data_IF_935567998133
#
_entry.id   IF_935567998133
#
_cell.length_a   1.000
_cell.length_b   1.000
_cell.length_c   1.000
_cell.angle_alpha   90.00
_cell.angle_beta   90.00
_cell.angle_gamma   90.00
#
_symmetry.space_group_name_H-M   'P 1'
#
loop_
_entity.id
_entity.type
_entity.pdbx_description
1 polymer ?
#
# COMPACT_ATOMS: atom_id res chain seq x y z
N UNK A 1 77.59 -16.17 -6.80
CA UNK A 1 75.96 -17.42 -7.03
C UNK A 1 75.07 -16.43 -6.24
N UNK A 2 74.68 -15.42 -7.19
CA UNK A 2 72.96 -15.00 -6.54
C UNK A 2 72.02 -16.00 -6.61
N UNK A 3 71.20 -16.56 -5.18
CA UNK A 3 70.22 -17.25 -5.38
C UNK A 3 68.91 -16.14 -5.32
N UNK A 4 68.09 -15.77 -6.43
CA UNK A 4 67.33 -15.40 -7.13
C UNK A 4 65.62 -16.70 -6.30
N UNK A 5 65.51 -16.02 -5.10
CA UNK A 5 63.82 -16.07 -4.66
C UNK A 5 63.06 -15.75 -5.32
N UNK A 6 62.11 -16.59 -6.39
CA UNK A 6 60.94 -16.13 -6.85
C UNK A 6 60.11 -16.44 -6.11
N UNK A 7 59.27 -15.49 -5.31
CA UNK A 7 57.98 -15.46 -5.07
C UNK A 7 56.90 -15.16 -5.52
N UNK A 8 56.44 -16.70 -5.57
CA UNK A 8 54.99 -16.80 -6.18
C UNK A 8 53.72 -16.41 -5.11
N UNK A 9 53.07 -15.35 -5.94
CA UNK A 9 52.35 -14.57 -5.03
C UNK A 9 50.68 -15.08 -5.64
N UNK A 10 50.18 -16.13 -4.95
CA UNK A 10 49.18 -16.52 -5.39
C UNK A 10 47.83 -15.47 -4.96
N UNK A 11 47.83 -15.30 -6.04
CA UNK A 11 46.33 -14.45 -6.06
C UNK A 11 44.89 -15.00 -6.08
N UNK A 12 44.84 -15.04 -5.15
CA UNK A 12 43.06 -15.62 -4.60
C UNK A 12 42.27 -14.64 -5.14
N UNK A 13 41.69 -14.75 -6.09
CA UNK A 13 40.53 -13.85 -6.84
C UNK A 13 39.08 -14.82 -5.73
N UNK A 14 38.44 -13.83 -4.85
CA UNK A 14 37.71 -14.25 -4.06
C UNK A 14 36.28 -14.32 -5.08
N UNK A 15 35.85 -14.89 -5.91
CA UNK A 15 34.85 -14.21 -6.54
C UNK A 15 33.29 -14.22 -5.77
N UNK A 16 33.11 -13.11 -5.18
CA UNK A 16 31.96 -12.38 -4.49
C UNK A 16 30.85 -13.14 -5.65
N UNK A 17 30.16 -13.90 -5.38
CA UNK A 17 29.08 -13.83 -5.98
C UNK A 17 28.00 -13.28 -5.00
N UNK A 18 27.48 -11.99 -5.45
CA UNK A 18 26.42 -10.97 -5.41
C UNK A 18 25.38 -12.34 -5.86
N UNK A 19 24.78 -12.47 -4.75
CA UNK A 19 23.67 -13.58 -4.44
C UNK A 19 22.31 -12.42 -5.29
N UNK A 20 22.09 -11.98 -6.61
CA UNK A 20 21.04 -11.39 -7.02
C UNK A 20 19.53 -11.68 -6.30
N UNK A 21 18.84 -10.98 -5.35
CA UNK A 21 18.06 -11.30 -4.62
C UNK A 21 16.41 -11.08 -5.80
N UNK A 22 15.93 -12.39 -5.54
CA UNK A 22 15.07 -12.62 -6.57
C UNK A 22 13.74 -11.11 -6.43
N UNK A 23 14.09 -10.54 -8.11
CA UNK A 23 12.59 -9.37 -8.06
C UNK A 23 11.10 -9.80 -7.82
N UNK A 24 10.45 -9.73 -7.04
CA UNK A 24 9.10 -9.83 -6.84
C UNK A 24 8.04 -8.69 -7.00
N UNK A 25 8.62 -7.94 -8.22
CA UNK A 25 7.82 -7.18 -8.76
C UNK A 25 6.13 -6.76 -8.30
N UNK A 26 5.34 -7.99 -8.24
CA UNK A 26 3.98 -8.24 -7.59
C UNK A 26 4.07 -7.72 -6.52
N UNK A 27 4.94 -8.09 -5.84
CA UNK A 27 5.15 -7.79 -3.73
C UNK A 27 5.58 -6.23 -3.45
N UNK A 28 6.31 -5.36 -4.48
CA UNK A 28 6.70 -4.01 -4.16
C UNK A 28 6.35 -3.23 -3.23
N UNK A 29 4.85 -2.74 -3.15
CA UNK A 29 3.92 -2.48 -2.37
C UNK A 29 3.54 -3.38 -0.90
N UNK A 30 4.31 -4.18 -0.70
CA UNK A 30 4.52 -4.86 0.17
C UNK A 30 6.15 -5.26 0.93
N UNK A 31 6.79 -4.35 0.56
CA UNK A 31 8.27 -4.34 0.90
C UNK A 31 8.34 -4.41 2.74
N UNK A 32 8.99 -5.20 2.95
CA UNK A 32 9.33 -5.03 4.06
C UNK A 32 11.11 -4.88 4.55
N UNK A 33 11.36 -3.86 5.44
CA UNK A 33 12.69 -3.69 5.66
C UNK A 33 13.00 -3.59 7.36
N UNK A 34 14.50 -4.43 7.87
CA UNK A 34 14.54 -4.39 9.00
C UNK A 34 14.03 -3.97 9.93
N UNK A 35 13.53 -2.17 9.51
CA UNK A 35 12.88 -1.50 10.78
C UNK A 35 11.55 -1.69 10.80
N UNK A 36 11.09 -2.46 9.95
CA UNK A 36 9.44 -2.70 9.87
C UNK A 36 9.04 -3.62 9.27
N UNK A 37 9.00 -4.56 11.06
CA UNK A 37 9.01 -5.98 10.66
C UNK A 37 7.80 -6.66 11.16
N UNK A 38 6.95 -5.64 12.07
CA UNK A 38 5.50 -6.06 12.69
C UNK A 38 4.83 -5.92 11.57
N UNK A 39 3.65 -7.04 11.38
CA UNK A 39 2.65 -7.14 10.13
C UNK A 39 1.29 -8.21 10.72
N UNK A 40 0.21 -7.97 10.38
CA UNK A 40 -0.90 -8.76 10.85
C UNK A 40 -0.96 -9.75 9.40
N UNK A 41 -1.56 -10.73 9.82
CA UNK A 41 -2.21 -11.88 9.26
C UNK A 41 -3.99 -10.99 8.25
N UNK A 42 -3.25 -10.80 6.68
CA UNK A 42 -4.33 -10.61 5.94
C UNK A 42 -5.23 -10.87 5.54
N UNK A 43 -5.15 -12.80 5.22
CA UNK A 43 -6.11 -13.74 4.51
C UNK A 43 -6.85 -14.07 5.68
N UNK A 44 -8.61 -14.50 5.71
CA UNK A 44 -8.66 -14.73 6.71
C UNK A 44 -8.50 -16.03 7.32
N UNK A 45 -7.93 -16.73 6.71
CA UNK A 45 -6.63 -18.32 7.04
C UNK A 45 -5.24 -18.06 6.61
N UNK A 46 -4.59 -18.54 7.16
CA UNK A 46 -3.04 -18.45 6.64
C UNK A 46 -2.22 -19.80 7.24
N UNK A 47 -2.19 -20.81 6.55
CA UNK A 47 -1.33 -21.46 6.88
C UNK A 47 0.77 -21.45 6.82
N UNK A 48 1.11 -21.79 8.59
CA UNK A 48 2.26 -21.48 8.32
C UNK A 48 2.90 -22.74 8.04
N UNK A 49 3.75 -22.80 7.47
CA UNK A 49 4.96 -24.05 6.96
C UNK A 49 6.18 -24.47 8.15
N UNK A 50 6.60 -25.26 8.35
CA UNK A 50 8.33 -25.95 8.79
C UNK A 50 9.36 -24.80 7.65
N UNK A 51 8.89 -25.49 6.61
CA UNK A 51 9.72 -24.93 5.15
C UNK A 51 9.29 -24.07 4.55
N UNK A 52 9.87 -23.15 3.29
CA UNK A 52 9.32 -21.99 2.38
C UNK A 52 8.29 -22.60 1.83
N UNK A 53 7.89 -23.74 1.90
CA UNK A 53 7.14 -24.07 0.39
C UNK A 53 5.66 -24.64 0.74
N UNK A 54 4.73 -25.55 0.16
CA UNK A 54 3.74 -25.95 0.24
C UNK A 54 3.61 -27.66 0.58
N UNK A 55 5.01 -28.43 -0.05
CA UNK A 55 4.59 -29.89 -0.01
C UNK A 55 4.23 -30.40 1.78
N UNK A 56 4.46 -29.86 2.50
CA UNK A 56 4.31 -30.55 3.61
C UNK A 56 3.04 -30.06 4.27
N UNK A 57 2.34 -30.84 5.62
CA UNK A 57 1.50 -30.54 6.14
C UNK A 57 1.45 -29.04 7.12
N UNK A 58 0.87 -28.15 7.07
CA UNK A 58 0.75 -26.71 7.69
C UNK A 58 1.19 -27.18 9.55
N UNK A 59 2.26 -26.00 10.02
CA UNK A 59 2.78 -26.94 11.27
C UNK A 59 1.57 -25.84 11.79
N UNK A 60 1.02 -24.62 11.83
CA UNK A 60 0.02 -23.80 12.07
C UNK A 60 -0.73 -23.28 11.24
N UNK A 61 -2.14 -22.64 11.98
CA UNK A 61 -3.35 -22.05 11.20
C UNK A 61 -2.86 -20.76 12.04
N UNK A 62 -3.35 -19.54 11.54
CA UNK A 62 -3.18 -18.00 11.60
C UNK A 62 -4.51 -17.42 10.86
N UNK A 63 -5.24 -16.44 11.78
CA UNK A 63 -6.35 -15.62 10.83
C UNK A 63 -6.16 -14.03 10.70
N UNK A 64 -6.78 -13.12 9.78
CA UNK A 64 -7.29 -12.64 9.97
C UNK A 64 -6.97 -11.49 11.35
N UNK A 65 -5.57 -10.75 11.37
CA UNK A 65 -5.59 -9.82 12.51
C UNK A 65 -4.40 -10.59 13.52
N UNK A 66 -4.19 -11.76 13.10
CA UNK A 66 -2.65 -12.23 14.03
C UNK A 66 -1.57 -11.19 14.31
N UNK A 67 -1.24 -10.75 14.98
CA UNK A 67 0.07 -10.49 15.09
C UNK A 67 1.13 -11.28 14.50
N UNK A 68 2.10 -10.45 13.62
CA UNK A 68 3.16 -11.82 13.44
C UNK A 68 4.85 -10.33 13.52
N UNK A 69 5.57 -10.87 13.59
CA UNK A 69 6.84 -10.23 12.99
C UNK A 69 8.19 -11.08 12.06
N UNK A 70 7.99 -10.41 10.89
CA UNK A 70 8.81 -10.86 9.93
C UNK A 70 10.16 -10.99 10.61
N UNK A 71 10.80 -12.06 10.10
CA UNK A 71 12.06 -11.72 10.85
C UNK A 71 13.48 -11.98 9.12
N UNK A 72 12.68 -12.46 8.20
CA UNK A 72 13.78 -12.75 6.85
C UNK A 72 12.35 -12.91 5.70
N UNK A 73 13.26 -12.19 4.83
CA UNK A 73 12.33 -12.75 3.53
C UNK A 73 13.36 -13.42 2.40
N UNK A 74 12.70 -14.52 2.63
CA UNK A 74 13.29 -16.08 1.75
C UNK A 74 13.48 -15.81 0.01
N UNK A 75 14.37 -16.33 -0.50
CA UNK A 75 14.54 -16.38 -2.46
C UNK A 75 13.87 -17.07 -2.63
N UNK A 76 12.97 -18.08 -2.08
CA UNK A 76 11.83 -19.27 -2.87
C UNK A 76 10.10 -18.28 -2.45
N UNK A 77 9.87 -18.01 -3.78
CA UNK A 77 8.60 -17.68 -4.45
C UNK A 77 7.66 -18.66 -4.89
N UNK A 78 6.28 -17.84 -4.40
CA UNK A 78 5.23 -18.97 -4.71
C UNK A 78 4.14 -17.68 -5.59
N UNK A 79 3.78 -18.56 -6.67
CA UNK A 79 2.41 -17.82 -6.86
C UNK A 79 0.95 -18.17 -7.05
N UNK A 80 -0.02 -16.90 -6.78
CA UNK A 80 -1.18 -17.58 -6.02
C UNK A 80 -2.11 -16.14 -6.22
N UNK A 81 -2.87 -16.43 -7.16
CA UNK A 81 -4.15 -15.66 -7.93
C UNK A 81 -3.29 -14.44 -8.68
N UNK A 82 -2.19 -14.95 -9.25
CA UNK A 82 -1.91 -13.91 -10.77
C UNK A 82 -0.75 -13.49 -9.55
N UNK A 83 0.06 -14.08 -8.23
CA UNK A 83 0.94 -12.81 -7.81
C UNK A 83 1.76 -13.71 -7.10
N UNK A 84 2.79 -12.90 -7.66
CA UNK A 84 3.84 -13.93 -7.42
C UNK A 84 4.65 -13.24 -6.36
N UNK A 85 5.06 -13.91 -4.83
CA UNK A 85 5.73 -13.50 -3.91
C UNK A 85 6.79 -14.28 -2.92
N UNK A 86 7.76 -14.44 -2.36
CA UNK A 86 8.48 -14.79 -1.06
C UNK A 86 7.68 -15.24 -0.14
N UNK A 87 8.34 -16.07 0.55
CA UNK A 87 8.61 -16.93 1.39
C UNK A 87 8.69 -16.16 2.51
N UNK A 88 7.90 -15.94 3.72
CA UNK A 88 7.94 -14.85 4.79
C UNK A 88 8.82 -15.60 5.73
N UNK A 89 9.97 -15.80 6.63
CA UNK A 89 10.23 -16.35 7.83
C UNK A 89 9.68 -15.34 8.70
N UNK A 90 8.92 -16.17 9.58
CA UNK A 90 8.06 -15.41 11.04
C UNK A 90 8.13 -15.47 12.32
N UNK A 91 8.21 -15.05 13.33
CA UNK A 91 7.52 -15.14 14.82
C UNK A 91 6.00 -15.05 15.11
N UNK A 92 5.43 -15.61 15.77
CA UNK A 92 4.53 -15.42 15.99
C UNK A 92 4.28 -16.12 17.71
N UNK A 93 2.85 -15.29 18.51
CA UNK A 93 2.73 -16.02 19.45
C UNK A 93 1.48 -16.85 19.57
N UNK A 94 1.13 -17.96 19.90
CA UNK A 94 0.09 -18.84 19.83
C UNK A 94 -0.01 -19.83 21.16
N UNK A 95 -1.40 -19.73 21.68
CA UNK A 95 -1.73 -19.84 23.32
C UNK A 95 -0.49 -19.68 24.27
N UNK A 96 -0.20 -18.52 24.18
CA UNK A 96 1.08 -18.15 24.61
C UNK A 96 2.61 -18.70 24.67
N UNK A 97 2.25 -19.36 23.39
CA UNK A 97 4.20 -19.92 23.22
C UNK A 97 4.29 -19.39 22.22
N UNK A 98 5.95 -19.14 22.28
CA UNK A 98 6.46 -18.00 21.00
C UNK A 98 6.68 -19.41 19.96
N UNK A 99 6.44 -19.11 18.45
CA UNK A 99 6.62 -20.01 17.93
C UNK A 99 7.39 -19.71 16.18
N UNK A 100 7.68 -20.14 15.67
CA UNK A 100 8.10 -19.55 14.24
C UNK A 100 7.84 -20.90 13.20
N UNK A 101 8.28 -19.79 12.27
CA UNK A 101 8.12 -20.78 10.92
C UNK A 101 8.27 -19.67 9.74
N UNK A 102 7.20 -20.34 8.47
CA UNK A 102 6.92 -19.38 7.24
C UNK A 102 5.83 -19.52 6.86
N UNK A 103 5.55 -18.08 6.23
CA UNK A 103 4.16 -17.43 5.66
C UNK A 103 4.36 -17.00 4.20
N UNK A 104 3.53 -17.35 3.24
CA UNK A 104 3.50 -16.50 1.62
C UNK A 104 3.22 -15.20 2.20
N UNK A 105 4.27 -14.15 1.21
CA UNK A 105 3.64 -12.98 1.49
C UNK A 105 2.47 -12.59 1.22
N UNK A 106 1.61 -12.82 0.36
CA UNK A 106 0.66 -12.72 -0.15
C UNK A 106 -0.75 -12.80 0.98
N UNK A 107 -0.87 -13.50 2.01
CA UNK A 107 -1.28 -13.78 2.83
C UNK A 107 -1.15 -12.64 4.42
N UNK A 108 0.25 -11.96 3.99
CA UNK A 108 0.23 -10.37 4.89
C UNK A 108 -0.26 -9.66 4.58
N UNK A 109 -0.39 -8.12 5.94
CA UNK A 109 -1.02 -7.23 5.41
C UNK A 109 0.76 -6.57 4.96
N UNK A 110 0.33 -5.26 3.92
CA UNK A 110 1.23 -4.71 3.24
C UNK A 110 1.65 -3.43 5.06
N UNK A 111 1.06 -2.51 5.48
CA UNK A 111 1.41 -2.19 6.63
C UNK A 111 0.33 -2.42 8.02
N UNK A 112 1.06 -2.39 9.12
CA UNK A 112 0.22 -2.77 10.38
C UNK A 112 -0.59 -1.32 10.99
N UNK A 113 -2.03 -1.15 10.89
CA UNK A 113 -2.76 -0.17 11.11
C UNK A 113 -3.36 -0.62 12.70
N UNK A 114 -3.87 0.24 13.40
CA UNK A 114 -3.98 0.26 14.78
C UNK A 114 -4.96 1.44 15.52
N UNK A 115 -6.08 1.40 16.42
CA UNK A 115 -6.30 2.22 16.24
C UNK A 115 -7.11 1.82 17.99
N UNK A 116 -6.71 1.53 19.31
CA UNK A 116 -7.26 1.43 20.07
C UNK A 116 -7.20 0.01 19.99
N UNK A 117 -8.15 -0.46 20.30
CA UNK A 117 -8.35 -1.94 20.00
C UNK A 117 -8.98 -2.60 18.61
N UNK A 118 -8.83 -1.68 17.66
CA UNK A 118 -9.40 -2.15 16.30
C UNK A 118 -8.01 -2.22 15.35
N UNK A 119 -7.85 -3.22 14.63
CA UNK A 119 -7.14 -3.67 13.85
C UNK A 119 -7.84 -3.05 12.13
N UNK A 120 -7.04 -2.20 11.41
CA UNK A 120 -7.22 -2.06 10.08
C UNK A 120 -5.98 -2.77 9.03
N UNK A 121 -6.83 -4.12 8.74
CA UNK A 121 -5.68 -4.70 7.76
C UNK A 121 -5.76 -4.99 6.35
N UNK A 122 -4.87 -4.63 5.67
CA UNK A 122 -5.05 -4.09 3.99
C UNK A 122 -4.18 -5.14 3.35
N UNK A 123 -4.17 -5.42 2.37
CA UNK A 123 -3.22 -6.89 1.15
C UNK A 123 -3.68 -6.26 -0.23
N UNK A 124 -2.85 -6.81 -0.54
CA UNK A 124 -3.43 -7.52 -2.08
C UNK A 124 -4.14 -8.63 -2.21
N UNK A 125 -5.40 -8.68 -2.75
CA UNK A 125 -6.20 -10.07 -2.71
C UNK A 125 -5.46 -10.97 -3.79
N UNK A 126 -5.93 -10.01 -5.31
CA UNK A 126 -5.10 -10.60 -6.40
C UNK A 126 -5.23 -9.87 -7.49
N UNK A 127 -4.57 -10.06 -9.04
CA UNK A 127 -4.43 -9.50 -9.64
C UNK A 127 -5.94 -9.28 -10.41
N UNK A 128 -6.17 -7.75 -10.85
CA UNK A 128 -7.45 -7.41 -11.38
C UNK A 128 -7.87 -7.05 -12.59
N UNK A 129 -6.88 -7.09 -13.60
CA UNK A 129 -6.32 -6.61 -14.55
C UNK A 129 -8.21 -5.78 -15.33
N UNK A 130 -7.94 -4.51 -16.25
CA UNK A 130 -9.17 -4.01 -16.46
C UNK A 130 -9.14 -4.26 -17.92
N UNK A 131 -9.77 -4.78 -18.54
CA UNK A 131 -10.15 -4.66 -20.21
C UNK A 131 -10.42 -3.63 -20.75
N UNK A 132 -10.29 -3.18 -22.12
CA UNK A 132 -10.80 -2.25 -22.24
C UNK A 132 -10.81 -1.99 -23.56
N UNK A 133 -11.69 -1.17 -24.88
CA UNK A 133 -11.06 -1.57 -25.92
C UNK A 133 -10.69 0.08 -26.44
N UNK A 134 -9.88 0.03 -27.01
CA UNK A 134 -9.09 0.82 -27.65
C UNK A 134 -8.91 0.89 -29.50
N UNK A 135 -10.15 2.05 -30.10
CA UNK A 135 -10.25 1.68 -31.75
C UNK A 135 -10.99 0.33 -31.72
N UNK A 136 -9.99 -0.05 -32.64
CA UNK A 136 -9.91 -1.44 -32.90
C UNK A 136 -9.20 -2.74 -32.28
N UNK A 137 -8.64 -2.43 -31.52
CA UNK A 137 -7.83 -3.26 -30.27
C UNK A 137 -8.32 -3.16 -29.21
N UNK A 138 -7.99 -4.57 -28.90
CA UNK A 138 -8.52 -4.62 -27.19
C UNK A 138 -6.89 -4.50 -26.17
N UNK A 139 -7.17 -3.64 -24.91
CA UNK A 139 -5.94 -3.35 -24.60
C UNK A 139 -5.94 -3.80 -22.81
N UNK A 140 -5.01 -4.07 -21.92
CA UNK A 140 -5.36 -4.24 -20.46
C UNK A 140 -4.13 -2.96 -19.67
N UNK A 141 -5.14 -3.19 -18.86
CA UNK A 141 -4.46 -2.28 -17.81
C UNK A 141 -4.21 -2.96 -16.90
N UNK A 142 -2.95 -3.14 -16.24
CA UNK A 142 -2.53 -4.42 -15.13
C UNK A 142 -3.19 -3.72 -14.33
N UNK A 143 -3.71 -4.24 -12.76
CA UNK A 143 -4.32 -4.09 -11.87
C UNK A 143 -4.62 -4.89 -10.36
N UNK A 144 -4.14 -4.39 -9.74
CA UNK A 144 -4.24 -4.89 -8.38
C UNK A 144 -5.50 -4.81 -7.43
N UNK A 145 -6.23 -5.85 -7.20
CA UNK A 145 -7.79 -5.75 -6.06
C UNK A 145 -7.11 -5.81 -5.00
N UNK A 146 -7.21 -4.59 -4.28
CA UNK A 146 -7.03 -5.00 -2.79
C UNK A 146 -7.92 -4.67 -1.78
N UNK A 147 -7.87 -5.14 -0.63
CA UNK A 147 -8.97 -5.48 0.14
C UNK A 147 -8.62 -5.19 1.70
N UNK A 148 -9.24 -4.18 2.18
CA UNK A 148 -9.11 -3.31 3.66
C UNK A 148 -10.13 -4.33 4.46
N UNK A 149 -9.96 -4.85 5.94
CA UNK A 149 -10.71 -5.73 6.78
C UNK A 149 -10.57 -4.79 8.07
N UNK A 150 -11.29 -4.36 8.66
CA UNK A 150 -11.52 -3.87 10.27
C UNK A 150 -11.67 -5.11 11.36
N UNK A 151 -11.25 -5.28 11.81
CA UNK A 151 -10.86 -6.26 12.83
C UNK A 151 -10.69 -5.93 14.68
N UNK A 152 -11.92 -6.10 15.02
CA UNK A 152 -11.79 -6.80 16.80
C UNK A 152 -11.71 -7.79 17.25
N UNK A 153 -10.89 -8.43 18.41
CA UNK A 153 -10.97 -9.25 18.82
C UNK A 153 -10.99 -10.31 18.37
N UNK A 154 -10.15 -10.25 17.33
CA UNK A 154 -10.01 -11.33 16.05
C UNK A 154 -11.34 -11.58 15.06
N UNK A 155 -13.07 -10.66 15.47
CA UNK A 155 -13.89 -10.84 14.64
C UNK A 155 -13.34 -9.81 13.24
N UNK A 156 -14.11 -10.20 12.19
CA UNK A 156 -13.82 -9.41 11.23
C UNK A 156 -15.33 -8.52 11.41
N UNK A 157 -15.30 -7.20 11.66
CA UNK A 157 -16.63 -6.18 11.70
C UNK A 157 -16.87 -5.87 10.43
N UNK A 158 -16.02 -5.58 9.44
CA UNK A 158 -16.57 -4.85 7.83
C UNK A 158 -15.17 -5.22 6.91
N UNK A 159 -15.29 -5.25 5.65
CA UNK A 159 -14.68 -5.82 4.56
C UNK A 159 -15.21 -4.43 3.58
N UNK A 160 -13.62 -3.73 3.25
CA UNK A 160 -14.07 -3.07 1.68
C UNK A 160 -12.80 -3.35 0.60
N UNK A 161 -12.93 -2.99 -0.28
CA UNK A 161 -12.15 -3.63 -1.70
C UNK A 161 -12.03 -2.13 -2.64
N UNK A 162 -10.71 -2.14 -3.12
CA UNK A 162 -10.48 -1.23 -3.97
C UNK A 162 -9.79 -1.36 -5.28
N UNK A 163 -9.64 -1.39 -6.55
CA UNK A 163 -8.41 -1.46 -7.54
C UNK A 163 -7.51 -0.51 -7.51
N UNK A 164 -6.12 -0.84 -7.62
CA UNK A 164 -5.04 0.20 -7.86
C UNK A 164 -4.46 -0.31 -8.97
N UNK A 165 -3.10 0.47 -9.50
CA UNK A 165 -2.64 -0.33 -10.38
C UNK A 165 -1.28 -0.75 -10.12
N UNK A 166 -1.28 -1.74 -11.07
CA UNK A 166 0.25 -2.70 -11.29
C UNK A 166 1.15 -2.03 -11.76
N UNK A 167 1.32 -1.18 -11.45
CA UNK A 167 2.49 0.18 -12.19
C UNK A 167 3.96 0.78 -11.14
N UNK A 168 4.50 1.63 -11.50
CA UNK A 168 5.44 2.00 -10.92
C UNK A 168 4.69 2.81 -9.44
N UNK A 169 3.39 3.43 -9.86
CA UNK A 169 2.65 4.23 -8.48
C UNK A 169 1.64 3.28 -7.95
N UNK A 170 2.64 1.53 -7.49
CA UNK A 170 2.12 1.18 -6.65
C UNK A 170 3.57 0.33 -6.18
N UNK A 171 4.57 0.91 -6.05
CA UNK A 171 5.64 0.22 -5.74
C UNK A 171 6.12 0.38 -4.11
N UNK A 172 5.74 1.44 -3.87
CA UNK A 172 4.88 1.46 -2.01
C UNK A 172 3.56 1.85 -1.51
N UNK A 173 3.97 1.59 -0.42
CA UNK A 173 2.31 1.68 0.15
C UNK A 173 2.35 1.84 1.53
N UNK A 174 1.70 3.18 1.97
CA UNK A 174 1.32 3.47 3.46
C UNK A 174 0.04 3.36 3.59
N UNK A 175 -0.35 3.16 5.14
CA UNK A 175 -1.90 3.15 5.54
C UNK A 175 -1.53 4.05 7.22
N UNK A 176 -2.78 5.02 6.82
CA UNK A 176 -3.00 6.37 8.18
C UNK A 176 -4.42 5.99 8.22
N UNK A 177 -5.18 5.91 10.19
CA UNK A 177 -5.84 6.06 10.88
C UNK A 177 -6.04 7.32 11.21
N UNK A 178 -7.05 7.93 10.58
CA UNK A 178 -7.08 9.59 11.37
C UNK A 178 -8.63 9.36 12.52
N UNK A 179 -9.08 10.11 13.08
CA UNK A 179 -10.28 10.28 13.57
C UNK A 179 -11.76 10.31 12.52
N UNK A 180 -12.43 10.72 12.91
CA UNK A 180 -13.87 10.82 12.07
C UNK A 180 -13.99 12.44 11.01
N UNK A 181 -13.11 12.55 11.44
CA UNK A 181 -12.96 14.28 10.65
C UNK A 181 -14.04 15.06 11.07
N UNK A 182 -14.87 14.85 12.18
CA UNK A 182 -15.99 15.61 12.29
C UNK A 182 -17.29 15.49 11.35
N UNK A 183 -17.20 14.57 10.39
CA UNK A 183 -18.49 13.22 9.73
C UNK A 183 -19.11 13.08 10.68
N UNK A 184 -20.67 12.87 10.65
CA UNK A 184 -21.57 12.50 11.94
C UNK A 184 -21.29 10.51 11.27
N UNK A 185 -21.46 10.22 12.53
CA UNK A 185 -21.28 8.96 12.72
C UNK A 185 -20.27 7.78 12.11
N UNK A 186 -18.74 8.63 11.97
CA UNK A 186 -17.82 8.54 11.60
C UNK A 186 -17.42 7.72 12.81
N UNK A 187 -16.24 6.90 12.75
CA UNK A 187 -15.29 6.48 13.92
C UNK A 187 -13.76 6.78 13.78
N UNK A 188 -13.61 6.07 12.12
CA UNK A 188 -12.66 6.63 11.87
C UNK A 188 -12.52 6.68 10.24
N UNK A 189 -11.57 7.55 9.66
CA UNK A 189 -11.32 7.85 7.99
C UNK A 189 -9.83 7.10 8.34
N UNK A 190 -9.74 6.05 7.27
CA UNK A 190 -8.51 4.98 6.84
C UNK A 190 -8.23 5.34 5.45
N UNK A 191 -6.85 6.37 4.96
CA UNK A 191 -6.38 6.17 4.27
C UNK A 191 -5.20 4.92 3.52
N UNK A 192 -5.52 4.79 2.47
CA UNK A 192 -4.59 3.68 2.12
C UNK A 192 -4.02 4.36 0.56
N UNK A 193 -2.23 4.67 0.86
CA UNK A 193 -1.91 5.38 -0.15
C UNK A 193 -0.83 4.26 -0.95
N UNK A 194 -0.50 4.43 -2.90
CA UNK A 194 0.12 3.78 -3.37
C UNK A 194 0.82 5.33 -3.46
N UNK A 195 2.14 5.27 -4.05
CA UNK A 195 3.06 5.47 -4.86
C UNK A 195 4.42 4.96 -5.18
N UNK A 196 4.78 5.82 -6.26
CA UNK A 196 6.11 5.32 -6.60
C UNK A 196 7.46 6.66 -6.15
N UNK A 197 8.70 5.81 -6.47
CA UNK A 197 9.73 7.18 -6.00
C UNK A 197 10.48 7.92 -6.81
N UNK A 198 9.78 8.22 -8.25
CA UNK A 198 10.51 9.06 -8.93
C UNK A 198 9.42 9.97 -9.29
N UNK A 199 10.05 11.67 -9.93
CA UNK A 199 9.30 12.42 -10.66
C UNK A 199 8.03 11.79 -11.55
N UNK A 200 7.15 12.82 -11.34
CA UNK A 200 6.02 12.56 -12.45
C UNK A 200 4.85 10.66 -12.16
N UNK A 201 5.46 10.20 -11.03
CA UNK A 201 4.88 8.69 -10.54
C UNK A 201 4.00 9.51 -9.74
N UNK A 202 2.29 9.43 -9.86
CA UNK A 202 1.49 9.50 -9.08
C UNK A 202 1.46 8.86 -7.58
N UNK A 203 1.20 9.73 -6.24
CA UNK A 203 0.76 9.10 -5.30
C UNK A 203 -0.78 8.84 -4.91
N UNK A 204 -1.49 7.93 -4.85
CA UNK A 204 -2.92 7.29 -5.31
C UNK A 204 -2.92 7.18 -4.29
N UNK A 205 -4.10 7.95 -3.50
CA UNK A 205 -4.78 7.52 -1.86
C UNK A 205 -6.41 7.47 -1.93
N UNK A 206 -6.93 6.53 -1.10
CA UNK A 206 -8.07 5.79 -1.26
C UNK A 206 -8.50 6.14 0.43
N UNK A 207 -9.34 6.53 0.05
CA UNK A 207 -10.32 6.99 1.90
C UNK A 207 -11.46 6.06 2.29
N UNK A 208 -11.57 5.81 3.24
CA UNK A 208 -13.00 5.05 3.33
C UNK A 208 -13.24 5.61 5.22
N UNK A 209 -14.27 5.52 5.20
CA UNK A 209 -14.97 6.30 6.38
C UNK A 209 -15.49 4.90 6.92
N UNK A 210 -15.17 4.69 8.42
CA UNK A 210 -15.32 3.52 8.57
C UNK A 210 -16.65 4.03 10.21
N UNK A 211 -17.93 3.22 10.10
CA UNK A 211 -18.78 4.14 10.84
C UNK A 211 -18.87 3.20 11.61
N UNK A 212 -19.58 4.14 13.24
CA UNK A 212 -20.57 3.46 14.19
C UNK A 212 -21.36 1.85 14.23
N UNK A 213 -21.78 1.82 12.76
CA UNK A 213 -22.03 0.93 12.35
C UNK A 213 -21.87 -0.34 11.81
N UNK A 214 -20.28 0.13 11.71
CA UNK A 214 -19.31 -1.18 11.26
C UNK A 214 -19.65 -1.09 10.07
N UNK A 215 -19.78 -0.20 9.33
CA UNK A 215 -19.43 -0.57 7.74
C UNK A 215 -18.55 0.75 7.42
N UNK A 216 -17.76 0.30 6.06
CA UNK A 216 -16.70 1.05 5.62
C UNK A 216 -17.39 1.22 4.19
N UNK A 217 -17.55 2.66 4.05
CA UNK A 217 -17.75 3.54 3.44
C UNK A 217 -17.06 3.94 2.10
N UNK A 218 -16.53 3.57 0.63
CA UNK A 218 -15.42 4.52 0.54
C UNK A 218 -15.87 5.85 0.13
N UNK A 219 -15.19 6.80 0.05
CA UNK A 219 -14.32 8.48 -0.20
C UNK A 219 -14.42 8.62 -1.24
N UNK A 220 -14.13 9.59 -1.93
CA UNK A 220 -13.73 10.13 -3.33
C UNK A 220 -12.13 9.84 -2.84
N UNK A 221 -11.05 9.29 -4.20
CA UNK A 221 -9.34 9.28 -3.87
C UNK A 221 -9.35 10.50 -3.93
N UNK A 222 -7.81 11.05 -3.83
CA UNK A 222 -6.93 11.56 -3.91
C UNK A 222 -5.64 11.41 -5.02
N UNK A 223 -5.41 12.16 -5.58
CA UNK A 223 -4.29 12.11 -6.87
C UNK A 223 -3.15 13.04 -6.41
N UNK A 224 -1.98 12.89 -6.50
CA UNK A 224 -0.63 13.92 -6.52
C UNK A 224 -0.07 13.54 -7.00
N UNK A 225 0.74 14.49 -8.17
CA UNK A 225 1.78 14.15 -8.97
C UNK A 225 2.92 15.41 -9.04
N UNK A 226 3.95 14.88 -9.38
CA UNK A 226 4.76 16.10 -9.24
C UNK A 226 5.52 15.77 -10.04
N UNK A 227 6.50 16.37 -11.21
CA UNK A 227 7.23 16.85 -11.97
C UNK A 227 8.07 17.45 -12.22
N UNK A 228 9.60 17.64 -10.97
CA UNK A 228 9.80 19.06 -10.80
C UNK A 228 10.33 19.72 -11.92
N UNK A 229 9.97 20.72 -11.89
CA UNK A 229 10.22 22.25 -12.75
C UNK A 229 8.89 22.06 -13.84
N UNK A 230 7.97 20.84 -14.29
CA UNK A 230 7.49 20.64 -15.49
C UNK A 230 5.81 20.76 -15.09
N UNK A 231 5.57 20.00 -13.84
CA UNK A 231 4.18 19.98 -13.80
C UNK A 231 3.64 19.68 -12.60
N UNK A 232 3.03 20.27 -11.76
CA UNK A 232 2.54 19.83 -10.38
C UNK A 232 0.42 19.54 -10.55
N UNK A 233 0.52 18.56 -10.01
CA UNK A 233 -0.80 18.39 -9.92
C UNK A 233 -1.18 18.04 -8.50
N UNK A 234 -2.20 18.78 -7.47
CA UNK A 234 -2.42 18.73 -6.02
C UNK A 234 -3.87 18.91 -5.78
N UNK A 235 -4.06 17.70 -5.51
CA UNK A 235 -5.45 17.21 -4.68
C UNK A 235 -5.46 17.35 -3.16
N UNK A 236 -6.65 17.86 -2.51
CA UNK A 236 -6.63 18.15 -1.13
C UNK A 236 -7.92 17.92 -0.88
N UNK A 237 -8.44 17.42 0.34
CA UNK A 237 -9.43 17.33 1.16
C UNK A 237 -9.67 18.51 2.24
N UNK A 238 -11.00 19.02 2.46
CA UNK A 238 -10.98 20.03 3.51
C UNK A 238 -12.15 19.11 4.25
N UNK A 239 -12.36 18.65 5.43
CA UNK A 239 -13.54 17.62 6.16
C UNK A 239 -13.95 19.01 7.24
N UNK A 240 -15.13 18.34 7.98
CA UNK A 240 -15.79 19.41 8.60
C UNK A 240 -15.18 19.95 9.72
N UNK A 241 -14.27 19.06 10.84
CA UNK A 241 -13.48 19.95 11.69
C UNK A 241 -12.23 20.78 11.15
N UNK A 242 -11.79 20.95 9.70
CA UNK A 242 -10.60 21.66 9.25
C UNK A 242 -10.79 23.21 9.35
N UNK A 243 -10.19 23.86 9.35
CA UNK A 243 -10.29 25.19 9.07
C UNK A 243 -10.66 25.26 7.15
N UNK A 244 -12.05 26.17 7.88
CA UNK A 244 -12.65 26.07 6.49
C UNK A 244 -13.32 25.02 6.41
N UNK A 245 -13.92 23.84 6.83
CA UNK A 245 -14.43 22.94 6.95
C UNK A 245 -15.80 23.35 7.34
N UNK A 246 -16.90 22.59 6.49
CA UNK A 246 -18.35 22.30 6.38
C UNK A 246 -18.91 21.39 6.92
N UNK A 247 -19.94 21.16 8.29
CA UNK A 247 -20.82 20.47 8.78
C UNK A 247 -20.99 19.05 7.48
N UNK A 248 -20.82 17.93 7.71
CA UNK A 248 -21.40 16.84 6.64
C UNK A 248 -20.57 17.20 5.49
N UNK A 249 -19.72 17.98 5.16
CA UNK A 249 -19.53 17.89 4.13
C UNK A 249 -17.46 17.80 3.90
N UNK A 250 -17.58 17.38 2.46
CA UNK A 250 -16.25 16.97 2.39
C UNK A 250 -15.87 18.07 0.94
N UNK A 251 -15.06 19.06 1.03
CA UNK A 251 -14.47 19.71 -0.16
C UNK A 251 -13.55 18.85 -0.52
N UNK A 252 -13.02 18.84 -2.20
CA UNK A 252 -12.06 18.60 -2.88
C UNK A 252 -11.40 19.85 -3.53
N UNK A 253 -10.36 19.74 -3.43
CA UNK A 253 -9.78 21.02 -4.38
C UNK A 253 -8.75 20.30 -5.02
N UNK A 254 -8.32 20.19 -6.49
CA UNK A 254 -7.53 20.03 -7.19
C UNK A 254 -7.11 21.47 -8.12
N UNK A 255 -5.83 21.66 -8.32
CA UNK A 255 -4.82 22.44 -8.37
C UNK A 255 -3.41 22.01 -9.69
N UNK A 256 -3.53 22.28 -11.16
CA UNK A 256 -2.97 22.15 -11.67
C UNK A 256 -2.05 23.25 -12.32
N UNK A 257 -0.85 22.84 -12.18
CA UNK A 257 0.58 24.08 -12.55
C UNK A 257 1.31 23.30 -13.24
N UNK A 258 1.55 24.15 -14.15
CA UNK A 258 2.82 23.77 -15.36
C UNK A 258 3.46 24.87 -15.42
N UNK A 259 5.01 24.29 -15.94
CA UNK A 259 6.04 25.64 -16.07
C UNK A 259 5.11 26.34 -17.49
N UNK A 260 5.64 27.83 -16.86
CA UNK A 260 5.40 28.87 -17.62
C UNK A 260 7.23 28.82 -18.64
N UNK A 261 6.78 29.92 -19.84
CA UNK A 261 8.28 30.32 -20.74
C UNK A 261 8.67 31.22 -19.69
N UNK A 262 8.69 31.77 -18.93
CA UNK A 262 9.42 32.67 -17.68
C UNK A 262 10.42 31.90 -16.73
N UNK A 263 11.19 32.47 -16.42
CA UNK A 263 12.38 31.73 -15.35
C UNK A 263 12.26 33.29 -14.29
N UNK A 264 13.06 32.42 -13.24
CA UNK A 264 12.84 33.07 -12.35
C UNK A 264 14.39 33.88 -11.69
N UNK A 265 14.38 34.58 -10.75
CA UNK A 265 15.71 34.84 -10.69
C UNK A 265 16.79 33.80 -10.23
N UNK A 266 16.23 33.02 -9.88
CA UNK A 266 17.22 31.54 -9.26
C UNK A 266 17.45 30.82 -10.98
N UNK A 267 16.91 31.22 -11.81
CA UNK A 267 17.15 30.56 -13.42
C UNK A 267 15.82 29.15 -13.41
N UNK A 268 15.07 29.18 -12.29
CA UNK A 268 14.00 28.10 -12.67
C UNK A 268 12.71 28.64 -13.39
N UNK A 269 12.22 27.45 -14.05
CA UNK A 269 10.75 28.01 -14.44
C UNK A 269 9.47 28.39 -13.88
N UNK A 270 8.71 29.68 -13.81
CA UNK A 270 7.76 29.51 -13.10
C UNK A 270 6.72 28.91 -13.73
N UNK A 271 6.01 28.22 -12.30
CA UNK A 271 5.10 27.13 -12.43
C UNK A 271 3.43 28.55 -12.57
N UNK A 272 2.73 28.28 -13.41
CA UNK A 272 1.51 28.70 -13.33
C UNK A 272 0.53 27.58 -13.24
N UNK A 273 -0.65 28.54 -13.03
CA UNK A 273 -1.98 27.70 -12.56
C UNK A 273 -2.72 27.41 -14.07
N UNK A 274 -2.70 26.66 -14.24
CA UNK A 274 -3.66 26.18 -15.61
C UNK A 274 -5.02 25.50 -15.20
N UNK A 275 -4.83 24.93 -14.30
CA UNK A 275 -6.69 24.35 -13.99
C UNK A 275 -6.55 24.26 -12.76
N UNK A 276 -8.05 24.87 -11.97
CA UNK A 276 -8.34 25.16 -10.28
C UNK A 276 -9.66 24.23 -10.52
N UNK A 277 -10.31 23.57 -9.87
CA UNK A 277 -11.39 22.72 -9.80
C UNK A 277 -11.97 22.84 -8.23
N UNK A 278 -13.37 22.79 -7.87
CA UNK A 278 -13.70 22.47 -6.08
C UNK A 278 -14.87 22.28 -6.49
N UNK A 279 -15.06 20.84 -5.50
CA UNK A 279 -16.07 20.13 -6.06
C UNK A 279 -16.53 19.66 -4.19
N UNK A 280 -17.75 19.80 -3.76
CA UNK A 280 -18.15 19.34 -2.37
C UNK A 280 -18.98 17.96 -2.62
N UNK A 281 -18.36 17.33 -1.68
CA UNK A 281 -19.18 15.69 -1.82
C UNK A 281 -19.91 16.20 -0.20
N UNK A 282 -21.21 15.57 0.01
CA UNK A 282 -22.19 15.34 1.11
C UNK A 282 -22.47 14.37 1.23
N UNK A 283 -21.87 13.95 2.67
CA UNK A 283 -21.69 12.87 3.63
C UNK A 283 -22.80 12.72 4.26
N UNK A 284 -23.51 11.89 3.77
CA UNK A 284 -25.30 11.18 5.28
C UNK A 284 -24.49 10.19 5.86
N UNK A 285 -24.70 10.70 7.26
CA UNK A 285 -24.21 9.66 8.41
C UNK A 285 -25.24 8.83 8.82
N UNK A 286 -26.57 9.39 8.81
CA UNK A 286 -27.65 7.99 8.74
C UNK A 286 -27.52 7.28 7.98
N UNK A 287 -27.42 7.24 7.08
CA UNK A 287 -27.47 5.96 5.90
C UNK A 287 -25.87 5.67 5.27
N UNK A 288 -25.19 6.60 5.84
CA UNK A 288 -23.60 5.93 5.46
C UNK A 288 -23.15 6.09 3.94
N UNK A 289 -23.50 7.04 3.56
CA UNK A 289 -23.24 7.30 1.84
C UNK A 289 -22.66 8.72 1.99
N UNK A 290 -22.50 8.44 0.66
CA UNK A 290 -21.38 10.35 0.18
C UNK A 290 -21.99 10.24 -1.50
N UNK A 291 -22.39 11.74 -1.90
CA UNK A 291 -23.00 12.01 -2.86
C UNK A 291 -22.55 13.41 -3.37
N UNK A 292 -22.43 13.59 -4.44
CA UNK A 292 -21.71 14.68 -5.33
C UNK A 292 -22.61 15.63 -4.79
N UNK A 293 -22.67 16.84 -4.27
CA UNK A 293 -23.30 18.10 -4.57
C UNK A 293 -23.69 18.45 -5.90
N UNK A 294 -24.97 18.03 -6.61
CA UNK A 294 -25.25 19.53 -7.70
C UNK A 294 -25.10 21.23 -7.50
N UNK A 295 -24.50 21.24 -8.33
CA UNK A 295 -24.18 22.86 -8.34
C UNK A 295 -25.03 23.42 -9.05
#
# INVERSE_FOLDING_TARGET
MKRLLLSLFILVTHFVYAQEVPDFPDMRSWMINSNDSDRYVFADTAYVRVTPDTKQAPLDTLFAGDNITVSDVTTNGLTIRGLKGPWLSINYIRNGVHKSGYIWQGLVSCKPMRRGDVKFVYGIERRADSIYRRGKNWDTIPRFLVKLKVIRNGTILAKATLTTYDDESANTSEGKVMSGMGLANVQNIVVLSFSGEACGIPTLDYYFAWTNNNQLVRLSNKMNVVDAGSLDHSETFTFPNEKNGKPDRIIWNMINEEASDKIDKHGEYIMEVTDKKTTTYIWDGVNGTISKSMQ
#
